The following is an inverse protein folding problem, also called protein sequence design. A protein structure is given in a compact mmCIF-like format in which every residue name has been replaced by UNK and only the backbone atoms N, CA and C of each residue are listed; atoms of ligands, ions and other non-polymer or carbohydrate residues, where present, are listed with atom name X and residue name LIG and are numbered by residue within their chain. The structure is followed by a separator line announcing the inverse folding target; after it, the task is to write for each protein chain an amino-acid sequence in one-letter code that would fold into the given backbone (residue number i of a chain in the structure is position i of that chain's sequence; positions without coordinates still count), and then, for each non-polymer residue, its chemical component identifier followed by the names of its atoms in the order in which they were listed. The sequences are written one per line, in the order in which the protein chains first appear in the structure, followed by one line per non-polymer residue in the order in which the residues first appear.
data_IF_967188585941
#
_entry.id   IF_967188585941
#
_cell.length_a   1.000
_cell.length_b   1.000
_cell.length_c   1.000
_cell.angle_alpha   90.00
_cell.angle_beta   90.00
_cell.angle_gamma   90.00
#
_symmetry.space_group_name_H-M   'P 1'
#
loop_
_entity.id
_entity.type
_entity.pdbx_description
1 polymer ?
#
# COMPACT_ATOMS: atom_id res chain seq x y z
N UNK A 1 -2.97 -59.38 59.85
CA UNK A 1 -2.31 -58.25 60.76
C UNK A 1 -3.86 -57.29 60.88
N UNK A 2 -4.42 -57.01 62.30
CA UNK A 2 -4.94 -55.93 62.47
C UNK A 2 -5.88 -55.27 61.10
N UNK A 3 -7.05 -55.35 61.62
CA UNK A 3 -8.57 -54.83 62.40
C UNK A 3 -8.71 -53.35 62.15
N UNK A 4 -10.02 -53.19 61.57
CA UNK A 4 -11.04 -52.98 62.39
C UNK A 4 -11.60 -51.06 62.89
N UNK A 5 -12.46 -50.54 62.23
CA UNK A 5 -13.63 -50.63 62.84
C UNK A 5 -14.32 -49.49 62.46
N UNK A 6 -15.67 -49.15 61.62
CA UNK A 6 -16.96 -49.48 62.32
C UNK A 6 -17.84 -48.03 62.59
N UNK A 7 -18.63 -47.77 62.05
CA UNK A 7 -20.04 -46.84 62.84
C UNK A 7 -20.19 -45.45 62.91
N UNK A 8 -21.15 -45.33 62.08
CA UNK A 8 -22.60 -43.83 62.21
C UNK A 8 -22.57 -42.83 62.56
N UNK A 9 -23.85 -42.42 61.42
CA UNK A 9 -24.43 -41.27 61.71
C UNK A 9 -24.36 -39.98 61.84
N UNK A 10 -25.00 -39.90 60.58
CA UNK A 10 -25.87 -38.40 60.11
C UNK A 10 -25.97 -37.22 60.87
N UNK A 11 -26.20 -35.94 60.61
CA UNK A 11 -26.32 -34.86 60.52
C UNK A 11 -25.24 -34.08 61.25
N UNK A 12 -24.65 -32.56 60.28
CA UNK A 12 -25.10 -31.53 60.38
C UNK A 12 -24.88 -31.37 58.75
N UNK A 13 -26.02 -31.01 58.43
CA UNK A 13 -26.56 -30.26 56.63
C UNK A 13 -25.96 -28.37 57.62
N UNK A 14 -25.36 -27.68 57.11
CA UNK A 14 -26.30 -26.00 56.70
C UNK A 14 -24.64 -25.04 56.94
N UNK A 15 -23.54 -25.29 56.26
CA UNK A 15 -22.27 -24.45 56.26
C UNK A 15 -21.25 -24.48 55.22
N UNK A 16 -21.38 -25.06 54.50
CA UNK A 16 -20.77 -25.43 53.44
C UNK A 16 -20.81 -24.82 51.97
N UNK A 17 -22.02 -24.12 51.84
CA UNK A 17 -22.63 -23.61 50.46
C UNK A 17 -22.44 -21.71 50.53
N UNK A 18 -22.12 -21.13 51.28
CA UNK A 18 -21.83 -20.26 51.27
C UNK A 18 -20.56 -19.20 50.64
N UNK A 19 -19.32 -20.50 50.39
CA UNK A 19 -18.38 -19.59 50.32
C UNK A 19 -17.80 -19.86 48.85
N UNK A 20 -18.51 -21.04 47.85
CA UNK A 20 -18.49 -21.27 46.78
C UNK A 20 -18.96 -20.76 45.84
N UNK A 21 -19.83 -19.92 46.10
CA UNK A 21 -21.26 -19.67 45.32
C UNK A 21 -20.40 -17.52 45.65
N UNK A 22 -19.75 -17.43 46.54
CA UNK A 22 -18.99 -16.11 46.23
C UNK A 22 -17.94 -16.27 45.87
N UNK A 23 -16.88 -17.10 45.70
CA UNK A 23 -15.54 -16.94 44.68
C UNK A 23 -16.15 -17.41 43.23
N UNK A 24 -16.97 -18.52 42.44
CA UNK A 24 -17.77 -18.26 41.39
C UNK A 24 -18.30 -16.87 41.24
N UNK A 25 -19.12 -16.06 41.92
CA UNK A 25 -19.06 -15.14 41.40
C UNK A 25 -18.42 -13.83 41.07
N UNK A 26 -17.27 -14.08 41.86
CA UNK A 26 -16.22 -13.25 42.07
C UNK A 26 -15.42 -13.52 39.96
N UNK A 27 -15.06 -14.60 40.32
CA UNK A 27 -14.50 -15.44 38.92
C UNK A 27 -15.22 -15.09 37.74
N UNK A 28 -16.33 -15.37 37.94
CA UNK A 28 -17.79 -14.72 36.49
C UNK A 28 -17.29 -13.42 36.59
N UNK A 29 -17.54 -12.37 37.43
CA UNK A 29 -17.63 -10.58 37.87
C UNK A 29 -16.50 -10.42 37.09
N UNK A 30 -15.43 -10.71 37.43
CA UNK A 30 -14.11 -10.42 36.81
C UNK A 30 -13.57 -11.22 35.34
N UNK A 31 -14.50 -12.00 34.96
CA UNK A 31 -14.39 -12.89 33.47
C UNK A 31 -15.04 -11.63 33.18
N UNK A 32 -16.25 -11.33 32.86
CA UNK A 32 -16.93 -10.32 32.71
C UNK A 32 -16.45 -9.34 32.41
N UNK A 33 -16.18 -8.66 33.33
CA UNK A 33 -15.43 -7.42 33.43
C UNK A 33 -14.23 -7.57 32.28
N UNK A 34 -13.44 -8.58 32.20
CA UNK A 34 -12.47 -8.55 31.22
C UNK A 34 -12.92 -8.83 29.64
N UNK A 35 -14.30 -9.74 29.57
CA UNK A 35 -14.55 -9.78 28.35
C UNK A 35 -15.51 -8.02 28.40
N UNK A 36 -15.72 -7.51 29.16
CA UNK A 36 -16.10 -5.94 28.84
C UNK A 36 -15.37 -5.29 28.29
N UNK A 37 -13.96 -5.44 29.11
CA UNK A 37 -13.21 -4.62 28.80
C UNK A 37 -12.65 -4.86 26.85
N UNK A 38 -12.48 -6.21 26.90
CA UNK A 38 -11.78 -6.45 25.63
C UNK A 38 -12.70 -6.20 24.47
N UNK A 39 -14.26 -5.60 24.98
CA UNK A 39 -15.44 -5.44 23.77
C UNK A 39 -15.08 -3.79 23.48
N UNK A 40 -14.70 -3.20 24.90
CA UNK A 40 -14.78 -1.40 24.79
C UNK A 40 -13.69 -1.38 24.15
N UNK A 41 -12.12 -1.98 24.36
CA UNK A 41 -10.74 -1.80 23.02
C UNK A 41 -11.30 -1.73 21.96
N UNK A 42 -12.13 -3.03 21.27
CA UNK A 42 -12.67 -3.32 20.22
C UNK A 42 -13.46 -2.36 19.60
N UNK A 43 -14.21 -2.02 20.75
CA UNK A 43 -15.59 -0.81 20.18
C UNK A 43 -14.37 0.62 20.02
N UNK A 44 -13.34 0.82 20.74
CA UNK A 44 -12.41 2.01 20.23
C UNK A 44 -11.74 1.78 18.90
N UNK A 45 -10.97 0.58 18.39
CA UNK A 45 -11.06 0.91 17.12
C UNK A 45 -11.39 0.82 16.05
N UNK A 46 -13.29 0.74 16.09
CA UNK A 46 -13.69 0.61 15.26
C UNK A 46 -14.29 2.29 14.95
N UNK A 47 -14.76 3.10 16.13
CA UNK A 47 -14.98 3.88 16.28
C UNK A 47 -14.24 5.59 16.41
N UNK A 48 -14.18 5.91 15.02
CA UNK A 48 -13.02 7.28 15.24
C UNK A 48 -13.42 7.99 16.19
N UNK A 49 -12.49 8.20 17.18
CA UNK A 49 -12.39 9.56 17.93
C UNK A 49 -13.90 10.09 18.98
N UNK A 50 -14.66 8.83 18.99
CA UNK A 50 -16.20 9.50 19.99
C UNK A 50 -15.26 10.14 21.12
N UNK A 51 -15.43 11.43 21.82
CA UNK A 51 -15.17 12.07 22.81
C UNK A 51 -15.49 11.63 24.18
N UNK A 52 -14.92 10.77 24.88
CA UNK A 52 -15.71 9.93 25.88
C UNK A 52 -14.88 11.36 27.10
N UNK A 53 -16.31 11.44 27.74
CA UNK A 53 -16.01 12.33 29.39
C UNK A 53 -15.77 11.40 30.00
N UNK A 54 -14.80 11.27 31.18
CA UNK A 54 -14.55 10.38 32.00
C UNK A 54 -15.16 10.32 33.31
N UNK A 55 -16.38 11.30 33.36
CA UNK A 55 -17.31 11.61 34.51
C UNK A 55 -18.68 10.93 33.90
N UNK A 56 -18.55 10.37 32.44
CA UNK A 56 -19.83 9.65 32.18
C UNK A 56 -19.88 8.45 32.44
N UNK A 57 -21.41 8.15 32.81
CA UNK A 57 -22.05 6.92 33.32
C UNK A 57 -21.75 5.93 31.92
N UNK A 58 -21.74 4.53 32.48
CA UNK A 58 -21.84 3.67 31.28
C UNK A 58 -22.93 3.88 30.27
N UNK A 59 -24.14 3.83 30.78
CA UNK A 59 -25.52 4.07 29.85
C UNK A 59 -25.39 5.53 28.84
N UNK A 60 -24.71 6.35 29.61
CA UNK A 60 -24.69 7.65 28.57
C UNK A 60 -23.50 7.27 27.48
N UNK A 61 -22.60 6.84 27.80
CA UNK A 61 -21.36 6.36 26.80
C UNK A 61 -21.56 5.26 25.95
N UNK A 62 -22.55 4.87 26.04
CA UNK A 62 -22.93 3.83 24.71
C UNK A 62 -24.66 4.68 24.04
N UNK A 63 -25.01 5.73 24.80
CA UNK A 63 -26.34 6.15 23.91
C UNK A 63 -25.56 6.95 23.21
N UNK A 64 -24.31 8.08 23.77
CA UNK A 64 -23.36 8.61 23.14
C UNK A 64 -23.16 7.74 21.69
N UNK A 65 -22.28 6.65 21.77
CA UNK A 65 -21.55 6.42 20.48
C UNK A 65 -22.90 5.41 19.87
N UNK A 66 -23.90 5.47 20.12
CA UNK A 66 -25.13 4.82 19.29
C UNK A 66 -25.15 5.82 18.24
N UNK A 67 -25.43 6.99 18.97
CA UNK A 67 -25.97 8.63 18.26
C UNK A 67 -24.79 8.62 17.48
N UNK A 68 -23.59 8.75 17.68
CA UNK A 68 -22.63 9.13 16.73
C UNK A 68 -22.46 8.14 15.75
N UNK A 69 -22.93 7.13 16.05
CA UNK A 69 -22.80 5.81 14.35
C UNK A 69 -23.70 6.27 13.57
N UNK A 70 -24.78 6.48 14.55
CA UNK A 70 -26.32 7.24 13.24
C UNK A 70 -25.88 8.36 12.63
N UNK A 71 -25.23 9.44 12.87
CA UNK A 71 -24.82 10.48 12.59
C UNK A 71 -23.68 10.11 12.00
N UNK A 72 -22.70 9.15 11.78
CA UNK A 72 -21.81 8.68 10.97
C UNK A 72 -22.69 8.06 9.47
N UNK A 73 -23.25 7.00 9.50
CA UNK A 73 -24.15 6.40 8.87
C UNK A 73 -25.06 7.62 7.81
N UNK A 74 -25.72 8.46 8.87
CA UNK A 74 -26.27 9.49 7.57
C UNK A 74 -25.30 10.40 7.06
N UNK A 75 -23.95 10.54 7.81
CA UNK A 75 -23.23 11.74 6.92
C UNK A 75 -22.44 10.86 5.71
N UNK A 76 -21.93 9.48 6.26
CA UNK A 76 -21.37 8.55 4.95
C UNK A 76 -22.45 8.47 4.16
N UNK A 77 -23.45 7.92 3.80
CA UNK A 77 -24.80 7.85 3.53
C UNK A 77 -24.54 6.12 3.26
N UNK A 78 -25.28 5.68 1.98
CA UNK A 78 -25.26 4.47 1.54
C UNK A 78 -24.34 3.94 0.17
N UNK A 79 -23.73 3.19 0.03
CA UNK A 79 -23.18 3.01 -1.18
C UNK A 79 -24.15 2.54 -2.52
N UNK A 80 -24.49 2.71 -3.60
CA UNK A 80 -25.80 2.63 -4.38
C UNK A 80 -25.26 1.50 -5.05
N UNK A 81 -26.21 0.93 -4.66
CA UNK A 81 -26.37 -0.42 -5.43
C UNK A 81 -25.94 -0.57 -6.60
N UNK A 82 -25.98 0.11 -7.90
CA UNK A 82 -25.62 0.12 -9.28
C UNK A 82 -24.03 0.46 -9.26
N UNK A 83 -23.84 0.74 -8.28
CA UNK A 83 -21.88 0.82 -8.32
C UNK A 83 -20.95 0.11 -8.11
N UNK A 84 -20.55 -0.55 -8.97
CA UNK A 84 -19.97 -2.31 -9.19
C UNK A 84 -18.29 -1.93 -9.89
N UNK A 85 -17.44 -2.49 -9.56
CA UNK A 85 -16.16 -2.25 -10.00
C UNK A 85 -14.77 -1.53 -9.07
N UNK A 86 -14.30 -1.58 -9.69
CA UNK A 86 -12.79 -0.86 -9.25
C UNK A 86 -12.30 0.59 -9.10
N UNK A 87 -12.17 0.76 -8.54
CA UNK A 87 -11.22 2.45 -8.67
C UNK A 87 -10.04 1.99 -7.67
N UNK A 88 -8.67 2.67 -9.10
CA UNK A 88 -7.51 2.84 -8.82
C UNK A 88 -7.03 4.23 -8.43
N UNK A 89 -6.05 4.59 -7.33
CA UNK A 89 -5.55 5.46 -7.48
C UNK A 89 -3.99 5.41 -6.89
N UNK A 90 -3.14 6.64 -7.43
CA UNK A 90 -1.49 6.65 -6.96
C UNK A 90 -1.35 7.63 -6.12
N UNK A 91 -0.51 7.99 -5.37
CA UNK A 91 0.11 8.67 -4.92
C UNK A 91 1.03 8.57 -4.10
N UNK A 92 1.95 9.27 -3.70
CA UNK A 92 3.51 9.43 -2.59
C UNK A 92 2.62 8.63 -1.29
N UNK A 93 3.30 8.25 -0.66
CA UNK A 93 2.83 6.87 0.14
C UNK A 93 4.07 7.43 1.52
N UNK A 94 5.50 6.93 1.31
CA UNK A 94 6.31 7.20 1.90
C UNK A 94 6.94 7.98 1.86
N UNK A 95 7.10 8.99 2.87
CA UNK A 95 8.25 10.48 2.93
C UNK A 95 9.43 10.30 3.72
N UNK A 96 9.43 9.30 4.63
CA UNK A 96 11.00 9.18 4.76
C UNK A 96 11.35 7.84 5.25
N UNK A 97 12.67 7.83 5.01
CA UNK A 97 13.54 6.52 4.92
C UNK A 97 14.50 6.75 5.94
N UNK A 98 15.20 5.67 6.53
CA UNK A 98 16.37 5.56 6.95
C UNK A 98 16.91 6.95 8.25
N UNK A 99 15.49 7.85 8.85
CA UNK A 99 15.54 8.90 9.43
C UNK A 99 15.86 10.23 8.56
N UNK A 100 16.07 10.08 7.63
CA UNK A 100 15.84 11.19 6.12
C UNK A 100 14.41 11.00 5.36
N UNK A 101 14.25 12.52 5.33
CA UNK A 101 12.62 12.83 4.51
C UNK A 101 12.73 13.54 3.37
N UNK A 102 11.84 13.36 2.38
CA UNK A 102 11.84 13.97 1.27
C UNK A 102 11.20 15.20 1.74
N UNK A 103 11.77 16.39 0.60
CA UNK A 103 11.63 17.70 1.20
C UNK A 103 10.18 18.17 -0.15
N UNK A 104 10.30 17.38 -0.73
CA UNK A 104 8.87 17.69 -2.31
C UNK A 104 7.88 16.85 -2.28
N UNK A 105 6.65 16.85 -2.33
CA UNK A 105 5.54 16.46 -2.07
C UNK A 105 5.60 15.50 -2.94
N UNK A 106 6.17 15.35 -4.40
CA UNK A 106 6.05 14.53 -5.19
C UNK A 106 7.31 13.37 -5.18
N UNK A 107 7.97 13.55 -4.14
CA UNK A 107 9.00 12.73 -3.56
C UNK A 107 8.97 11.05 -3.51
N UNK A 108 7.72 11.42 -2.41
CA UNK A 108 7.06 10.21 -1.87
C UNK A 108 7.38 8.88 -2.74
N UNK A 109 7.21 7.84 -1.89
CA UNK A 109 7.89 6.84 -2.93
C UNK A 109 5.95 6.14 -2.99
N UNK A 110 6.18 5.65 -4.05
CA UNK A 110 4.79 5.11 -4.85
C UNK A 110 3.79 4.02 -3.95
N UNK A 111 2.43 5.01 -3.67
CA UNK A 111 1.73 3.88 -2.73
C UNK A 111 0.20 3.71 -3.50
N UNK A 112 0.29 2.58 -4.03
CA UNK A 112 -0.94 2.16 -4.97
C UNK A 112 -2.66 1.92 -3.95
N UNK A 113 -3.38 2.28 -4.10
CA UNK A 113 -4.50 2.37 -3.78
C UNK A 113 -5.79 1.37 -4.27
N UNK A 114 -6.95 0.71 -3.96
CA UNK A 114 -8.02 0.24 -4.56
C UNK A 114 -9.22 0.62 -3.10
N UNK A 115 -10.22 0.49 -4.30
CA UNK A 115 -11.39 0.76 -3.51
C UNK A 115 -12.37 -0.05 -4.84
N UNK A 116 -12.37 -1.38 -3.83
CA UNK A 116 -13.55 -1.97 -4.78
C UNK A 116 -15.30 -2.06 -4.04
N UNK A 117 -16.03 -1.92 -5.25
CA UNK A 117 -17.27 -1.57 -5.02
C UNK A 117 -18.42 -3.32 -5.21
N UNK A 118 -19.08 -3.53 -4.65
CA UNK A 118 -20.13 -4.80 -5.46
C UNK A 118 -20.75 -4.61 -3.88
N UNK A 119 -22.55 -4.95 -4.48
CA UNK A 119 -23.46 -5.15 -3.22
C UNK A 119 -23.57 -4.08 -2.37
N UNK A 120 -24.03 -3.14 -2.32
CA UNK A 120 -23.20 -1.91 -1.79
C UNK A 120 -22.53 -1.89 -0.79
N UNK A 121 -21.25 -2.35 -0.96
CA UNK A 121 -20.32 -2.83 0.12
C UNK A 121 -19.06 -1.73 -0.51
N UNK A 122 -18.18 -2.08 0.24
CA UNK A 122 -16.71 -1.42 -0.16
C UNK A 122 -15.60 -2.14 0.29
N UNK A 123 -14.30 -2.20 -0.45
CA UNK A 123 -13.29 -2.84 0.23
C UNK A 123 -11.95 -2.17 -0.06
N UNK A 124 -11.26 -1.72 0.80
CA UNK A 124 -10.10 -0.79 0.64
C UNK A 124 -8.59 -1.65 0.28
N UNK A 125 -8.06 -1.72 -0.25
CA UNK A 125 -6.42 -2.57 -0.09
C UNK A 125 -5.72 -1.48 -0.56
N UNK A 126 -4.02 -1.38 -0.22
CA UNK A 126 -3.28 -0.69 -0.76
C UNK A 126 -1.87 -1.63 -0.25
N UNK A 127 -1.21 -1.37 -1.54
CA UNK A 127 0.30 -1.43 -1.78
C UNK A 127 1.50 -0.96 -2.03
N UNK A 128 2.63 -0.90 -1.86
CA UNK A 128 3.88 0.11 -2.36
C UNK A 128 4.00 -0.64 -3.33
N UNK A 129 4.12 0.35 -4.39
CA UNK A 129 4.76 0.05 -6.06
C UNK A 129 6.32 -0.30 -5.62
N UNK A 130 6.28 -1.85 -6.22
CA UNK A 130 8.06 -2.68 -5.96
C UNK A 130 9.08 -2.13 -7.18
N UNK A 131 8.79 -0.73 -7.25
CA UNK A 131 9.63 -0.16 -8.04
C UNK A 131 11.07 -0.18 -7.94
N UNK A 132 12.47 -0.19 -8.71
CA UNK A 132 13.89 -0.31 -7.76
C UNK A 132 14.32 0.57 -7.00
N UNK A 133 13.78 1.85 -7.43
CA UNK A 133 13.60 2.98 -6.48
C UNK A 133 13.52 2.47 -4.73
N UNK A 134 12.18 2.28 -4.98
CA UNK A 134 11.37 1.57 -3.42
C UNK A 134 12.36 0.67 -3.39
N UNK A 135 12.83 -0.45 -3.66
CA UNK A 135 13.52 -1.88 -3.05
C UNK A 135 14.83 -1.47 -2.35
N UNK A 136 15.72 -0.67 -3.60
CA UNK A 136 16.71 0.32 -2.88
C UNK A 136 17.00 0.82 -1.72
N UNK A 137 15.99 2.02 -1.82
CA UNK A 137 15.67 2.77 -0.84
C UNK A 137 15.54 2.31 0.50
N UNK A 138 14.47 0.62 0.55
CA UNK A 138 14.04 0.25 1.60
C UNK A 138 15.28 -0.68 2.20
N UNK A 139 16.26 -1.04 1.11
CA UNK A 139 17.23 -2.13 1.62
C UNK A 139 18.36 -1.38 2.06
N UNK A 140 18.86 -0.43 1.81
CA UNK A 140 19.45 0.71 2.15
C UNK A 140 19.03 1.30 3.37
N UNK A 141 18.06 1.53 3.94
CA UNK A 141 17.35 2.35 4.55
C UNK A 141 17.62 4.02 3.98
N UNK A 142 17.76 4.32 3.73
CA UNK A 142 17.69 6.18 2.79
C UNK A 142 17.72 6.37 1.78
N UNK A 143 17.40 7.45 1.44
CA UNK A 143 17.23 8.40 0.10
C UNK A 143 18.54 7.72 -1.21
N UNK A 144 18.44 6.94 -2.07
CA UNK A 144 19.58 6.26 -3.00
C UNK A 144 19.48 6.94 -4.38
N UNK A 145 18.11 6.85 -4.65
CA UNK A 145 18.17 7.76 -5.92
C UNK A 145 17.53 9.15 -5.69
N UNK A 146 17.97 10.05 -6.13
CA UNK A 146 17.24 11.60 -6.39
C UNK A 146 16.24 11.40 -7.68
N UNK A 147 14.96 12.48 -6.68
CA UNK A 147 13.54 12.40 -6.77
C UNK A 147 13.64 13.81 -7.14
N UNK A 148 12.77 14.28 -7.45
CA UNK A 148 12.55 15.30 -8.12
C UNK A 148 12.54 16.96 -7.01
N UNK A 149 12.51 17.34 -5.92
CA UNK A 149 13.01 18.20 -5.00
C UNK A 149 14.09 17.59 -3.89
N UNK A 150 14.43 16.19 -3.89
CA UNK A 150 15.09 15.71 -3.18
C UNK A 150 16.33 15.35 -3.44
N UNK A 151 17.34 15.14 -2.99
CA UNK A 151 19.16 14.86 -3.80
C UNK A 151 19.33 13.93 -3.13
N UNK A 152 19.84 12.41 -3.60
CA UNK A 152 20.15 11.37 -3.08
C UNK A 152 21.17 11.82 -1.71
N UNK A 153 21.02 10.67 -0.99
CA UNK A 153 22.13 10.62 0.08
C UNK A 153 23.46 9.59 -0.48
N UNK A 154 24.26 10.43 -0.22
CA UNK A 154 25.90 9.76 0.07
C UNK A 154 26.10 8.68 0.35
N UNK A 155 26.91 7.40 -0.08
CA UNK A 155 26.77 6.39 0.36
C UNK A 155 27.79 6.54 1.27
N UNK A 156 27.97 6.08 2.95
CA UNK A 156 28.97 6.18 3.85
C UNK A 156 29.76 5.58 3.50
N UNK A 157 30.06 4.48 2.79
CA UNK A 157 31.04 3.57 2.65
C UNK A 157 31.85 4.09 1.57
N UNK A 158 31.91 5.20 0.46
CA UNK A 158 32.61 4.84 -0.02
C UNK A 158 33.45 6.38 0.25
N UNK A 159 35.22 5.89 0.02
CA UNK A 159 36.07 6.64 0.33
C UNK A 159 35.94 7.76 -0.50
N UNK A 160 37.11 8.85 -0.12
CA UNK A 160 37.06 10.34 -1.00
C UNK A 160 37.64 10.05 -2.42
N UNK A 161 38.82 8.62 -2.87
CA UNK A 161 38.66 8.43 -4.25
C UNK A 161 37.55 8.13 -4.80
N UNK A 162 36.48 7.26 -3.92
CA UNK A 162 35.37 6.90 -4.83
C UNK A 162 34.34 7.80 -4.93
N UNK A 163 33.97 8.79 -3.89
CA UNK A 163 33.32 9.86 -3.81
C UNK A 163 33.73 10.58 -5.30
N UNK A 164 35.31 10.94 -5.56
CA UNK A 164 35.34 11.64 -6.69
C UNK A 164 35.03 11.13 -7.69
N UNK A 165 35.24 9.44 -7.97
CA UNK A 165 34.72 8.83 -9.35
C UNK A 165 33.28 9.15 -9.51
N UNK A 166 32.47 8.91 -8.49
CA UNK A 166 30.90 8.89 -8.46
C UNK A 166 30.71 10.30 -9.12
N UNK A 167 31.11 11.20 -8.70
CA UNK A 167 31.44 12.34 -9.50
C UNK A 167 30.70 12.42 -11.64
N UNK A 168 31.91 11.50 -11.80
CA UNK A 168 31.50 10.53 -12.79
C UNK A 168 30.79 9.29 -13.42
N UNK A 169 30.06 8.72 -12.88
CA UNK A 169 28.69 7.74 -12.77
C UNK A 169 27.62 9.05 -12.81
N UNK A 170 26.82 8.65 -13.86
CA UNK A 170 25.29 9.50 -14.04
C UNK A 170 24.71 8.39 -13.07
N UNK A 171 24.57 9.08 -12.05
CA UNK A 171 23.18 9.24 -11.22
C UNK A 171 22.09 8.50 -12.21
N UNK A 172 21.03 7.06 -12.27
CA UNK A 172 20.30 6.88 -12.94
C UNK A 172 19.02 7.78 -12.16
N UNK A 173 18.35 7.46 -12.99
CA UNK A 173 17.05 8.58 -13.10
C UNK A 173 15.85 7.49 -12.13
N UNK A 174 15.26 8.49 -11.20
CA UNK A 174 14.13 7.23 -10.27
C UNK A 174 12.97 6.96 -11.37
N UNK A 175 12.53 5.75 -11.09
CA UNK A 175 12.11 5.07 -11.56
C UNK A 175 10.45 5.04 -10.60
N UNK A 176 10.31 5.77 -9.91
CA UNK A 176 9.13 6.62 -9.07
C UNK A 176 8.04 6.45 -9.28
N UNK A 177 7.00 5.71 -9.91
CA UNK A 177 5.97 5.98 -10.61
C UNK A 177 4.79 6.25 -9.35
N UNK A 178 5.12 7.60 -9.12
CA UNK A 178 3.85 7.46 -7.50
C UNK A 178 2.71 8.52 -8.17
N UNK A 179 2.51 9.31 -9.85
CA UNK A 179 1.74 9.81 -9.89
C UNK A 179 0.24 9.68 -10.63
N UNK A 180 0.41 8.82 -11.72
CA UNK A 180 -1.32 8.21 -12.38
C UNK A 180 -0.82 6.75 -12.70
N UNK A 181 -2.28 6.13 -12.96
CA UNK A 181 -2.22 5.02 -13.71
C UNK A 181 -2.56 5.38 -15.21
N UNK A 182 -2.41 4.64 -16.07
CA UNK A 182 -2.69 4.57 -17.50
C UNK A 182 -3.06 3.29 -17.74
N UNK A 183 -3.97 2.99 -19.14
CA UNK A 183 -4.83 1.85 -18.95
C UNK A 183 -4.11 1.58 -20.57
N UNK A 184 -3.26 0.52 -21.12
CA UNK A 184 -2.63 0.00 -22.38
C UNK A 184 -3.95 -1.57 -22.64
N UNK A 185 -4.40 -1.79 -23.41
CA UNK A 185 -5.38 -2.71 -23.65
C UNK A 185 -6.13 -2.98 -22.41
N UNK A 186 -6.05 -4.05 -21.97
CA UNK A 186 -6.14 -4.72 -20.50
C UNK A 186 -5.65 -4.62 -19.61
N UNK A 187 -4.37 -4.25 -19.51
CA UNK A 187 -3.31 -3.72 -18.52
C UNK A 187 -3.14 -2.44 -18.06
N UNK A 188 -3.03 -1.86 -16.80
CA UNK A 188 -2.86 -1.13 -16.25
C UNK A 188 -1.04 -0.60 -15.40
N UNK A 189 -0.89 0.55 -15.96
CA UNK A 189 0.43 0.92 -15.50
C UNK A 189 0.53 1.93 -14.94
N UNK A 190 1.28 2.14 -13.95
CA UNK A 190 1.81 3.04 -12.74
C UNK A 190 2.85 3.71 -13.25
N UNK A 191 2.51 4.92 -13.55
CA UNK A 191 3.38 5.88 -14.37
C UNK A 191 3.95 7.43 -13.31
N UNK A 192 5.04 7.46 -13.36
CA UNK A 192 5.47 8.86 -13.15
C UNK A 192 5.69 9.95 -14.40
N UNK A 193 6.67 11.09 -13.93
CA UNK A 193 7.03 11.78 -15.23
C UNK A 193 8.58 11.57 -16.22
N UNK A 194 8.83 10.17 -15.52
CA UNK A 194 10.12 9.20 -16.18
C UNK A 194 9.74 8.59 -17.30
N UNK A 195 10.30 7.98 -18.07
CA UNK A 195 9.98 7.19 -19.25
C UNK A 195 9.61 5.33 -18.41
N UNK A 196 10.22 5.42 -16.82
CA UNK A 196 9.51 4.32 -16.51
C UNK A 196 8.40 3.91 -16.11
N UNK A 197 7.79 3.10 -16.43
CA UNK A 197 6.04 2.75 -16.19
C UNK A 197 6.39 1.14 -15.57
N UNK A 198 5.29 0.85 -14.72
CA UNK A 198 4.57 -0.31 -13.97
C UNK A 198 3.45 -0.85 -14.40
N UNK A 199 3.60 -2.40 -15.13
CA UNK A 199 3.02 -3.04 -14.64
C UNK A 199 2.36 -2.98 -13.56
N UNK A 200 1.11 -2.99 -13.10
CA UNK A 200 0.12 -3.34 -12.47
C UNK A 200 -1.20 -4.41 -12.05
N UNK A 201 -1.22 -4.98 -11.23
CA UNK A 201 -2.57 -5.95 -11.30
C UNK A 201 -3.40 -5.11 -10.80
N UNK A 202 -4.49 -5.35 -10.94
CA UNK A 202 -5.70 -4.22 -10.71
C UNK A 202 -6.67 -5.15 -9.17
N UNK A 203 -6.13 -6.09 -9.30
CA UNK A 203 -7.01 -7.08 -7.97
C UNK A 203 -5.93 -6.94 -6.81
N UNK A 204 -4.50 -7.32 -6.98
CA UNK A 204 -3.81 -7.66 -6.23
C UNK A 204 -2.90 -5.93 -5.84
N UNK A 205 -2.99 -5.49 -6.64
CA UNK A 205 -1.91 -4.47 -6.90
C UNK A 205 -0.34 -4.60 -6.97
N UNK A 206 -0.01 -5.71 -7.03
CA UNK A 206 1.04 -6.92 -7.08
C UNK A 206 1.80 -5.81 -8.93
N UNK A 207 3.12 -5.08 -8.31
CA UNK A 207 3.84 -4.85 -9.51
C UNK A 207 4.10 -6.20 -10.12
N UNK A 208 3.85 -6.58 -11.20
CA UNK A 208 3.90 -7.86 -12.23
C UNK A 208 5.46 -7.68 -12.28
N UNK A 209 6.15 -8.74 -11.71
CA UNK A 209 7.69 -8.88 -12.27
C UNK A 209 7.54 -9.65 -12.73
N UNK A 210 7.94 -9.94 -14.51
CA UNK A 210 8.22 -11.17 -15.51
C UNK A 210 9.51 -11.60 -14.98
N UNK A 211 9.96 -12.45 -13.69
CA UNK A 211 10.43 -13.34 -13.64
C UNK A 211 10.37 -14.64 -15.18
N UNK A 212 9.50 -14.42 -15.87
CA UNK A 212 8.85 -14.99 -17.12
C UNK A 212 9.64 -14.35 -18.25
N UNK A 213 10.17 -13.35 -18.46
CA UNK A 213 10.82 -12.72 -20.00
C UNK A 213 11.78 -13.94 -20.29
N UNK A 214 11.23 -14.47 -21.19
CA UNK A 214 11.86 -15.66 -22.20
C UNK A 214 13.25 -15.61 -21.75
N UNK A 215 13.95 -16.34 -21.74
CA UNK A 215 15.11 -17.07 -21.85
C UNK A 215 15.32 -16.86 -23.65
N UNK A 216 15.66 -16.09 -23.79
CA UNK A 216 16.70 -15.61 -25.04
C UNK A 216 17.30 -17.68 -25.56
N UNK A 217 16.87 -18.19 -26.10
CA UNK A 217 17.15 -19.45 -26.87
C UNK A 217 17.04 -19.09 -28.16
N UNK A 218 18.36 -18.76 -28.40
CA UNK A 218 18.97 -18.81 -30.14
C UNK A 218 18.04 -17.35 -31.05
N UNK A 219 18.98 -16.53 -30.97
CA UNK A 219 19.66 -16.07 -32.20
C UNK A 219 19.16 -14.57 -33.02
N UNK A 220 18.19 -13.78 -32.31
CA UNK A 220 18.16 -12.99 -33.18
C UNK A 220 18.78 -11.22 -32.66
N UNK A 221 19.87 -10.63 -33.06
CA UNK A 221 19.93 -9.25 -32.87
C UNK A 221 19.09 -8.69 -33.54
N UNK A 222 18.92 -7.33 -33.22
CA UNK A 222 17.88 -6.05 -33.87
C UNK A 222 18.92 -5.50 -34.65
N UNK A 223 18.69 -5.12 -35.97
CA UNK A 223 19.70 -4.46 -37.33
C UNK A 223 19.76 -3.20 -36.62
N UNK A 224 20.84 -2.89 -37.19
CA UNK A 224 21.20 -1.73 -36.59
C UNK A 224 20.92 -0.30 -37.55
N UNK A 225 19.96 -0.47 -38.49
CA UNK A 225 19.21 0.69 -39.22
C UNK A 225 18.10 1.58 -38.43
N UNK A 226 18.33 2.31 -37.89
CA UNK A 226 16.84 2.89 -37.67
C UNK A 226 16.58 4.44 -39.16
N UNK A 227 16.12 3.88 -39.87
CA UNK A 227 15.32 4.37 -40.48
C UNK A 227 14.12 5.30 -39.88
N UNK A 228 13.85 6.66 -40.08
CA UNK A 228 12.56 6.59 -39.31
C UNK A 228 10.97 6.73 -40.25
N UNK A 229 10.50 5.48 -40.30
CA UNK A 229 9.17 5.41 -40.86
C UNK A 229 8.10 5.73 -39.29
N UNK A 230 7.24 5.95 -39.92
CA UNK A 230 5.96 5.98 -38.92
C UNK A 230 5.00 4.53 -38.46
N UNK A 231 6.00 4.07 -37.82
CA UNK A 231 5.71 2.60 -37.14
C UNK A 231 4.51 2.79 -35.59
N UNK A 232 3.55 2.52 -35.75
CA UNK A 232 2.82 1.57 -34.75
C UNK A 232 3.83 1.02 -33.73
N UNK A 233 4.22 1.81 -32.68
CA UNK A 233 4.72 0.86 -31.57
C UNK A 233 3.97 0.02 -30.43
N UNK A 234 3.66 -0.97 -30.88
CA UNK A 234 2.87 -1.32 -29.39
C UNK A 234 3.32 -1.57 -28.16
N UNK A 235 3.12 -1.27 -27.21
CA UNK A 235 3.44 -1.60 -25.71
C UNK A 235 3.40 -3.26 -25.86
N UNK A 236 4.48 -3.76 -25.48
CA UNK A 236 4.64 -5.04 -25.43
C UNK A 236 3.46 -5.61 -24.12
N UNK A 237 2.51 -6.30 -24.91
CA UNK A 237 1.72 -6.65 -23.54
C UNK A 237 2.13 -7.35 -22.31
N UNK A 238 3.61 -8.03 -22.57
CA UNK A 238 3.74 -8.90 -21.48
C UNK A 238 5.38 -8.24 -20.92
N UNK A 239 5.77 -7.42 -20.72
CA UNK A 239 6.54 -6.69 -19.56
C UNK A 239 6.02 -5.89 -18.55
N UNK A 240 6.82 -6.60 -17.62
CA UNK A 240 6.50 -6.44 -16.19
C UNK A 240 7.07 -4.78 -15.56
N UNK A 241 8.11 -4.11 -16.20
CA UNK A 241 8.91 -3.06 -16.12
C UNK A 241 9.14 -2.71 -17.50
N UNK A 242 8.83 -1.28 -18.05
CA UNK A 242 8.94 -0.72 -19.17
C UNK A 242 9.75 0.35 -19.30
N UNK A 243 10.95 0.36 -19.61
CA UNK A 243 11.57 2.08 -20.62
C UNK A 243 11.06 2.19 -21.33
N UNK A 244 9.93 3.18 -21.70
CA UNK A 244 9.91 3.43 -22.88
C UNK A 244 10.35 4.14 -23.75
N UNK A 245 11.65 4.39 -23.24
CA UNK A 245 12.87 5.08 -24.05
C UNK A 245 13.75 4.41 -24.92
N UNK A 246 12.94 2.84 -25.06
CA UNK A 246 13.73 1.62 -25.61
C UNK A 246 12.85 2.02 -27.04
N UNK A 247 11.15 1.92 -26.71
CA UNK A 247 10.45 2.65 -28.23
C UNK A 247 10.68 3.25 -29.12
N UNK A 248 10.60 4.36 -28.11
CA UNK A 248 10.30 5.99 -28.57
C UNK A 248 11.02 6.84 -27.76
N UNK A 249 11.68 7.79 -28.90
CA UNK A 249 13.05 8.57 -27.86
C UNK A 249 12.79 9.90 -27.76
N UNK A 250 11.81 9.56 -26.12
CA UNK A 250 11.75 10.31 -25.46
C UNK A 250 12.84 9.94 -23.80
N UNK A 251 13.26 11.39 -23.30
CA UNK A 251 13.31 11.20 -22.00
C UNK A 251 12.74 11.63 -20.37
N UNK A 252 11.62 12.24 -21.03
CA UNK A 252 10.64 12.48 -20.05
C UNK A 252 9.26 12.16 -20.95
N UNK A 253 8.54 11.94 -19.96
CA UNK A 253 6.79 11.88 -20.87
C UNK A 253 5.71 12.16 -19.37
N UNK A 254 4.14 12.94 -20.03
CA UNK A 254 3.42 13.02 -18.62
C UNK A 254 3.21 11.64 -18.25
N UNK A 255 2.33 11.83 -16.76
CA UNK A 255 1.54 10.90 -16.35
C UNK A 255 0.65 10.91 -16.93
N UNK A 256 -0.21 11.84 -17.67
CA UNK A 256 -1.50 12.24 -18.33
C UNK A 256 -1.61 12.22 -19.76
N UNK A 257 -2.04 10.91 -20.22
CA UNK A 257 -2.15 10.63 -21.46
C UNK A 257 -3.80 10.64 -21.47
N UNK A 258 -4.23 10.87 -23.29
CA UNK A 258 -5.49 11.00 -23.94
C UNK A 258 -5.59 9.78 -24.36
N UNK A 259 -7.13 9.55 -24.51
CA UNK A 259 -7.75 8.32 -24.88
C UNK A 259 -8.41 8.59 -26.35
N UNK A 260 -8.52 8.25 -27.34
CA UNK A 260 -9.50 7.80 -28.03
C UNK A 260 -10.66 7.15 -28.02
N UNK A 261 -11.65 7.13 -29.07
CA UNK A 261 -12.93 5.75 -28.64
C UNK A 261 -12.58 4.66 -29.22
N UNK A 262 -11.38 4.64 -30.06
CA UNK A 262 -10.99 3.11 -29.71
C UNK A 262 -9.60 2.89 -29.05
N UNK A 263 -9.79 3.69 -28.22
CA UNK A 263 -9.06 2.81 -26.88
C UNK A 263 -7.05 3.27 -27.10
N UNK A 264 -6.62 3.90 -28.44
CA UNK A 264 -5.29 4.65 -28.57
C UNK A 264 -4.84 5.71 -27.82
N UNK A 265 -3.92 5.64 -27.66
CA UNK A 265 -3.32 6.38 -26.39
C UNK A 265 -2.47 7.32 -26.70
N UNK A 266 -2.43 8.32 -26.52
CA UNK A 266 -1.81 9.53 -26.39
C UNK A 266 -1.10 10.13 -25.92
N UNK A 267 0.13 10.10 -25.59
CA UNK A 267 1.03 11.23 -24.48
C UNK A 267 2.06 11.86 -25.46
N UNK A 268 3.00 12.50 -24.26
CA UNK A 268 3.78 13.93 -24.98
C UNK A 268 5.18 13.98 -24.01
N UNK A 269 6.41 14.28 -24.26
CA UNK A 269 7.29 13.79 -23.58
C UNK A 269 8.68 14.62 -24.20
N UNK A 270 9.42 14.66 -23.58
CA UNK A 270 10.51 16.19 -24.15
C UNK A 270 11.37 14.78 -24.30
N UNK A 271 12.16 15.40 -25.68
CA UNK A 271 13.62 14.80 -25.92
C UNK A 271 14.55 15.94 -26.16
N UNK A 272 15.80 15.49 -25.71
CA UNK A 272 17.02 16.52 -25.91
C UNK A 272 17.46 16.02 -27.21
N UNK A 273 17.53 16.68 -28.35
CA UNK A 273 17.32 17.06 -29.47
C UNK A 273 19.35 16.93 -29.63
N UNK A 274 19.94 16.28 -31.48
CA UNK A 274 21.53 16.76 -31.09
C UNK A 274 21.62 17.65 -30.80
N UNK A 275 21.30 18.93 -30.75
CA UNK A 275 21.80 20.39 -30.31
C UNK A 275 21.56 20.65 -28.84
N UNK A 276 21.44 19.92 -28.35
CA UNK A 276 20.87 20.33 -26.97
C UNK A 276 22.04 20.11 -26.01
N UNK A 277 22.70 20.95 -25.41
CA UNK A 277 24.13 21.25 -24.85
C UNK A 277 23.84 20.94 -23.66
#
# INVERSE_FOLDING_TARGET
MRTAAGFTNMKVVLQQQFEVTRMSRVRNEVEQNNRERKRQLHLRQIIPCYPINKKMSKQEILRGAIRYLRILEYLLGEIPNWLRGTVVRNGPGIYSIGGVRYKHWFDGLALLQRFHFEDGKMWYSCRYLKSDTYKQNTTQKRIVFSAFGTRSVPDPCKNIFQRLLSWFEKEPLTDNASSHFIRCGDAIYATGETPYVYRVDPDSLETVNDAWAWKVSDGFRPPSDKVFSKQRYSCDPMAAEEDLSNYVAVNTMTSHCHYDEQGNIYNIGARFGRSSK
#
